data_IF_199221858278
#
_entry.id   IF_199221858278
#
_cell.length_a   1.000
_cell.length_b   1.000
_cell.length_c   1.000
_cell.angle_alpha   90.00
_cell.angle_beta   90.00
_cell.angle_gamma   90.00
#
_symmetry.space_group_name_H-M   'P 1'
#
loop_
_entity.id
_entity.type
_entity.pdbx_description
1 polymer ?
#
# COMPACT_ATOMS: atom_id res chain seq x y z
N UNK A 1 -11.68 50.02 26.27
CA UNK A 1 -10.78 49.08 25.50
C UNK A 1 -10.86 47.41 26.14
N UNK A 2 -10.93 46.73 26.90
CA UNK A 2 -10.60 45.84 27.31
C UNK A 2 -12.19 44.97 26.79
N UNK A 3 -13.49 45.49 26.55
CA UNK A 3 -14.72 45.17 26.33
C UNK A 3 -14.18 44.70 24.23
N UNK A 4 -13.76 45.64 23.48
CA UNK A 4 -13.02 45.78 22.41
C UNK A 4 -12.18 44.38 22.41
N UNK A 5 -10.83 44.59 22.43
CA UNK A 5 -9.76 43.22 22.58
C UNK A 5 -11.07 41.95 23.07
N UNK A 6 -11.67 41.76 23.99
CA UNK A 6 -12.61 40.35 24.23
C UNK A 6 -13.39 40.41 23.20
N UNK A 7 -13.87 41.15 22.54
CA UNK A 7 -14.73 41.04 21.08
C UNK A 7 -14.04 40.16 19.92
N UNK A 8 -12.31 41.32 19.91
CA UNK A 8 -11.62 40.90 18.92
C UNK A 8 -11.34 39.41 19.36
N UNK A 9 -10.81 38.71 20.42
CA UNK A 9 -10.63 37.43 20.41
C UNK A 9 -11.54 36.27 20.33
N UNK A 10 -12.76 36.91 20.60
CA UNK A 10 -14.06 35.89 20.54
C UNK A 10 -13.68 35.71 18.82
N UNK A 11 -14.03 37.09 18.19
CA UNK A 11 -14.47 36.49 16.16
C UNK A 11 -13.22 36.28 16.21
N UNK A 12 -12.36 35.89 16.26
CA UNK A 12 -10.99 35.20 16.16
C UNK A 12 -11.16 33.42 16.59
N UNK A 13 -11.85 33.27 17.21
CA UNK A 13 -11.69 32.04 17.87
C UNK A 13 -13.37 31.26 17.09
N UNK A 14 -13.91 32.05 16.62
CA UNK A 14 -14.91 31.12 15.01
C UNK A 14 -14.98 30.81 14.10
N UNK A 15 -13.47 31.50 13.46
CA UNK A 15 -13.16 31.30 12.39
C UNK A 15 -12.69 29.66 12.40
N UNK A 16 -12.41 29.11 13.10
CA UNK A 16 -11.35 27.91 13.15
C UNK A 16 -12.20 26.64 13.20
N UNK A 17 -13.51 26.29 12.73
CA UNK A 17 -14.19 25.77 12.49
C UNK A 17 -14.42 25.10 10.85
N UNK A 18 -13.21 25.63 10.43
CA UNK A 18 -13.35 24.72 8.45
C UNK A 18 -13.28 23.20 9.00
N UNK A 19 -14.13 22.12 8.85
CA UNK A 19 -13.97 21.12 8.38
C UNK A 19 -13.24 20.96 6.93
N UNK A 20 -11.99 20.28 7.14
CA UNK A 20 -12.10 19.43 6.35
C UNK A 20 -12.62 18.22 5.51
N UNK A 21 -13.50 18.79 4.81
CA UNK A 21 -13.58 17.92 3.60
C UNK A 21 -12.84 17.04 2.92
N UNK A 22 -13.03 15.42 3.02
CA UNK A 22 -12.42 14.69 2.06
C UNK A 22 -12.53 15.25 0.92
N UNK A 23 -11.26 15.71 -0.01
CA UNK A 23 -11.68 15.57 -1.67
C UNK A 23 -12.42 14.60 -2.59
N UNK A 24 -13.08 15.20 -3.13
CA UNK A 24 -13.35 13.78 -4.41
C UNK A 24 -12.89 14.30 -5.69
N UNK A 25 -12.97 13.65 -6.15
CA UNK A 25 -12.35 13.47 -8.00
C UNK A 25 -13.42 12.92 -8.25
N UNK A 26 -13.66 13.84 -9.39
CA UNK A 26 -14.76 13.02 -10.47
C UNK A 26 -14.24 12.46 -11.98
N UNK A 27 -14.29 11.33 -12.27
CA UNK A 27 -13.80 10.63 -13.49
C UNK A 27 -14.84 10.47 -14.43
N UNK A 28 -14.64 11.03 -15.35
CA UNK A 28 -15.43 11.02 -16.62
C UNK A 28 -15.27 9.39 -17.62
N UNK A 29 -15.73 8.20 -17.52
CA UNK A 29 -16.15 7.02 -18.71
C UNK A 29 -16.06 7.52 -19.67
N UNK A 30 -16.62 8.64 -20.04
CA UNK A 30 -16.92 8.85 -22.34
C UNK A 30 -15.46 9.34 -22.10
N UNK A 31 -14.81 10.56 -21.63
CA UNK A 31 -13.49 11.41 -22.21
C UNK A 31 -12.59 10.60 -21.78
N UNK A 32 -12.66 9.26 -20.81
CA UNK A 32 -11.45 8.96 -20.10
C UNK A 32 -10.65 9.70 -19.42
N UNK A 33 -11.25 11.16 -18.91
CA UNK A 33 -10.71 11.78 -18.00
C UNK A 33 -10.88 12.42 -17.01
N UNK A 34 -10.06 12.32 -15.78
CA UNK A 34 -10.10 12.15 -14.20
C UNK A 34 -9.75 14.18 -14.17
N UNK A 35 -10.76 14.30 -13.05
CA UNK A 35 -10.73 15.47 -12.11
C UNK A 35 -10.93 17.07 -13.41
N UNK A 36 -11.12 17.05 -14.16
CA UNK A 36 -11.18 17.93 -15.47
C UNK A 36 -9.74 18.47 -15.89
N UNK A 37 -8.66 17.07 -15.93
CA UNK A 37 -7.55 17.29 -16.22
C UNK A 37 -6.85 17.88 -14.69
N UNK A 38 -7.16 18.38 -13.71
CA UNK A 38 -6.93 18.47 -12.60
C UNK A 38 -5.92 17.54 -11.65
N UNK A 39 -4.64 17.62 -11.19
CA UNK A 39 -4.07 16.77 -10.60
C UNK A 39 -4.42 16.41 -9.49
N UNK A 40 -4.63 14.78 -9.22
CA UNK A 40 -4.75 13.95 -8.16
C UNK A 40 -4.81 14.85 -6.50
N UNK A 41 -5.37 14.58 -5.56
CA UNK A 41 -5.20 15.11 -3.75
C UNK A 41 -3.74 14.37 -3.62
N UNK A 42 -2.60 15.04 -3.06
CA UNK A 42 -1.74 14.58 -2.63
C UNK A 42 -1.30 14.63 -1.08
N UNK A 43 -1.01 13.42 -0.51
CA UNK A 43 -0.48 12.94 0.95
C UNK A 43 -1.95 13.10 1.93
N UNK A 44 -2.80 12.90 1.50
CA UNK A 44 -4.10 12.48 1.93
C UNK A 44 -5.14 11.90 1.23
N UNK A 45 -6.08 10.97 1.70
CA UNK A 45 -7.25 10.07 1.35
C UNK A 45 -8.14 10.84 0.85
N UNK A 46 -8.85 10.73 -0.31
CA UNK A 46 -9.95 10.89 -1.12
C UNK A 46 -10.87 9.99 -1.94
N UNK A 47 -11.32 10.63 -2.18
CA UNK A 47 -12.95 10.04 -3.18
C UNK A 47 -12.46 10.04 -4.80
N UNK A 48 -12.70 8.71 -4.76
CA UNK A 48 -12.82 9.02 -6.96
C UNK A 48 -14.74 8.72 -7.14
N UNK A 49 -14.99 9.64 -7.93
CA UNK A 49 -16.65 9.44 -8.14
C UNK A 49 -16.62 9.54 -9.90
N UNK A 50 -17.29 8.49 -10.31
CA UNK A 50 -18.41 8.14 -11.31
C UNK A 50 -18.75 8.01 -11.83
N UNK A 51 -19.28 8.37 -13.17
CA UNK A 51 -20.85 7.56 -13.68
C UNK A 51 -20.58 6.33 -14.19
N UNK A 52 -21.69 5.83 -13.57
CA UNK A 52 -22.10 4.23 -13.95
C UNK A 52 -22.26 3.50 -15.28
N UNK A 53 -21.96 3.05 -16.16
CA UNK A 53 -22.49 2.68 -16.98
C UNK A 53 -23.74 1.25 -16.65
N UNK A 54 -24.56 1.55 -17.26
CA UNK A 54 -26.07 0.89 -17.12
C UNK A 54 -25.35 -0.82 -17.28
N UNK A 55 -25.82 -1.79 -16.40
CA UNK A 55 -25.71 -3.11 -16.32
C UNK A 55 -24.22 -2.97 -15.39
N UNK A 56 -23.18 -2.25 -14.92
CA UNK A 56 -22.29 -2.47 -14.10
C UNK A 56 -22.71 -2.64 -12.67
N UNK A 57 -22.28 -3.74 -11.78
CA UNK A 57 -22.69 -3.66 -10.27
C UNK A 57 -21.33 -3.46 -9.27
N UNK A 58 -20.13 -3.43 -10.25
CA UNK A 58 -18.87 -3.75 -9.67
C UNK A 58 -17.96 -3.23 -9.72
N UNK A 59 -17.24 -1.62 -9.45
CA UNK A 59 -15.50 -1.46 -10.36
C UNK A 59 -14.97 -1.38 -9.24
N UNK A 60 -13.64 -1.83 -10.28
CA UNK A 60 -12.81 -2.39 -9.27
C UNK A 60 -11.62 -1.09 -10.00
N UNK A 61 -10.60 -0.62 -8.74
CA UNK A 61 -9.97 0.83 -9.66
C UNK A 61 -8.84 0.43 -9.08
N UNK A 62 -7.11 0.16 -9.75
CA UNK A 62 -6.38 -0.19 -9.24
C UNK A 62 -5.68 1.66 -9.47
N UNK A 63 -4.54 1.45 -8.64
CA UNK A 63 -3.85 2.63 -8.11
C UNK A 63 -2.19 2.42 -8.33
N UNK A 64 -1.58 3.05 -9.35
CA UNK A 64 -0.06 2.19 -9.13
C UNK A 64 0.76 3.25 -9.41
N UNK A 65 1.78 3.50 -8.88
CA UNK A 65 2.79 4.50 -9.45
C UNK A 65 3.48 4.19 -10.65
N UNK A 66 3.34 5.37 -11.24
CA UNK A 66 4.01 5.23 -13.04
C UNK A 66 5.34 4.81 -13.18
N UNK A 67 5.16 3.90 -13.74
CA UNK A 67 7.30 3.38 -13.81
C UNK A 67 7.17 2.21 -12.89
N UNK A 68 6.65 2.04 -11.59
CA UNK A 68 6.52 0.66 -10.70
C UNK A 68 5.98 -0.65 -10.87
N UNK A 69 6.27 -1.64 -10.67
CA UNK A 69 5.94 -2.84 -10.52
C UNK A 69 4.49 -2.65 -10.57
N UNK A 70 3.59 -3.78 -11.24
CA UNK A 70 2.39 -3.47 -11.09
C UNK A 70 1.45 -4.43 -10.20
N UNK A 71 2.43 -5.17 -9.39
CA UNK A 71 2.26 -6.05 -8.09
C UNK A 71 2.14 -4.93 -6.93
N UNK A 72 2.58 -3.83 -6.34
CA UNK A 72 2.67 -3.14 -5.60
C UNK A 72 1.00 -2.06 -5.72
N UNK A 73 1.15 -2.29 -7.33
CA UNK A 73 -0.61 -1.49 -6.73
C UNK A 73 -1.84 -1.90 -6.33
N UNK A 74 -2.56 -0.67 -5.68
CA UNK A 74 -3.13 -0.86 -4.27
C UNK A 74 -4.85 -1.16 -5.12
N UNK A 75 -5.52 -1.88 -4.82
CA UNK A 75 -7.03 -1.89 -5.32
C UNK A 75 -7.64 -1.94 -3.93
N UNK A 76 -8.94 -0.91 -4.94
CA UNK A 76 -10.37 -0.24 -4.23
C UNK A 76 -11.40 -0.93 -4.81
N UNK A 77 -12.24 -1.25 -4.26
CA UNK A 77 -13.56 -2.18 -4.96
C UNK A 77 -15.14 -1.54 -4.19
N UNK A 78 -15.53 -0.77 -5.34
CA UNK A 78 -16.89 -0.60 -5.30
C UNK A 78 -18.20 -1.68 -5.23
N UNK A 79 -19.34 -1.96 -4.85
CA UNK A 79 -20.31 -2.98 -5.13
C UNK A 79 -21.55 -2.23 -4.68
N UNK A 80 -22.23 -2.03 -5.90
CA UNK A 80 -23.78 -1.80 -5.75
C UNK A 80 -24.20 -2.26 -5.08
N UNK A 81 -25.17 -1.46 -3.70
CA UNK A 81 -25.58 -2.37 -2.62
C UNK A 81 -27.08 -2.38 -3.15
N UNK A 82 -27.67 -3.70 -3.11
CA UNK A 82 -28.90 -4.64 -3.63
C UNK A 82 -29.17 -4.43 -4.92
N UNK A 83 -30.17 -3.86 -5.45
CA UNK A 83 -30.98 -3.30 -6.61
C UNK A 83 -31.30 -1.56 -6.57
N UNK A 84 -30.41 -1.32 -5.34
CA UNK A 84 -30.83 -0.01 -5.67
C UNK A 84 -30.35 0.40 -7.11
N UNK A 85 -30.88 1.75 -7.45
CA UNK A 85 -31.21 1.93 -8.37
C UNK A 85 -29.49 3.28 -8.35
N UNK A 86 -28.58 3.08 -8.75
CA UNK A 86 -27.46 3.95 -8.61
C UNK A 86 -26.80 4.36 -10.25
N UNK A 87 -26.79 5.90 -10.23
CA UNK A 87 -25.96 6.24 -11.44
C UNK A 87 -24.38 6.40 -11.41
N UNK A 88 -24.25 6.76 -10.45
CA UNK A 88 -22.73 6.78 -9.67
C UNK A 88 -22.37 6.18 -9.03
N UNK A 89 -21.06 5.79 -8.74
CA UNK A 89 -20.11 5.22 -7.72
C UNK A 89 -19.11 6.17 -7.31
N UNK A 90 -19.08 6.10 -5.82
CA UNK A 90 -18.00 7.10 -5.23
C UNK A 90 -17.00 5.79 -4.25
N UNK A 91 -15.80 6.00 -4.82
CA UNK A 91 -15.04 4.96 -3.87
C UNK A 91 -13.61 5.74 -3.16
N UNK A 92 -13.48 4.75 -2.05
CA UNK A 92 -12.52 5.96 -1.08
C UNK A 92 -11.12 5.15 -1.26
N UNK A 93 -10.69 6.11 -1.85
CA UNK A 93 -9.16 5.90 -1.95
C UNK A 93 -8.07 6.26 -0.57
N UNK A 94 -7.83 5.27 0.18
CA UNK A 94 -7.36 5.55 1.46
C UNK A 94 -6.00 5.54 1.63
N UNK A 95 -4.98 4.88 0.73
CA UNK A 95 -3.54 5.45 0.64
C UNK A 95 -3.31 6.42 0.23
N UNK A 96 -2.55 7.44 0.83
CA UNK A 96 -2.05 8.68 0.19
C UNK A 96 -1.50 8.67 -0.72
N UNK A 97 -1.60 8.92 -1.76
CA UNK A 97 -0.21 9.67 -2.95
C UNK A 97 0.41 10.68 -2.93
N UNK A 98 1.85 10.05 -3.00
CA UNK A 98 2.91 10.98 -2.86
C UNK A 98 2.82 12.10 -3.71
N UNK A 99 3.20 13.55 -3.34
CA UNK A 99 2.91 14.78 -3.95
C UNK A 99 4.35 14.42 -5.15
N UNK A 100 4.36 15.73 -6.16
CA UNK A 100 4.97 15.81 -7.36
C UNK A 100 5.28 14.31 -8.10
N UNK A 101 4.35 13.43 -8.09
CA UNK A 101 4.63 11.77 -8.64
C UNK A 101 3.36 11.92 -9.51
N UNK A 102 3.42 10.63 -10.60
CA UNK A 102 2.45 10.56 -11.61
C UNK A 102 2.17 8.85 -10.91
N UNK A 103 0.62 8.64 -11.08
CA UNK A 103 0.09 7.31 -11.02
C UNK A 103 -0.58 6.90 -12.91
N UNK A 104 -0.76 5.64 -12.66
CA UNK A 104 -1.93 5.00 -13.12
C UNK A 104 -2.82 3.79 -12.48
N UNK A 105 -3.98 4.67 -12.98
CA UNK A 105 -5.33 4.30 -12.74
C UNK A 105 -5.64 3.39 -13.34
N UNK A 106 -6.16 2.50 -13.27
CA UNK A 106 -7.16 1.44 -14.18
C UNK A 106 -8.12 1.07 -13.38
N UNK A 107 -9.24 1.23 -14.42
CA UNK A 107 -10.71 1.03 -13.89
C UNK A 107 -11.31 0.00 -14.79
N UNK A 108 -11.57 -1.29 -13.69
CA UNK A 108 -12.08 -2.54 -14.25
C UNK A 108 -13.72 -2.19 -13.67
N UNK A 109 -14.19 -2.33 -14.89
CA UNK A 109 -15.95 -2.28 -14.95
C UNK A 109 -16.91 -3.98 -14.82
N UNK A 110 -17.40 -4.23 -14.02
CA UNK A 110 -17.84 -5.86 -13.98
C UNK A 110 -19.19 -5.48 -14.15
N UNK A 111 -20.05 -6.07 -15.10
CA UNK A 111 -21.34 -6.73 -14.77
C UNK A 111 -21.86 -8.11 -14.53
N UNK A 112 -23.08 -8.62 -14.36
CA UNK A 112 -23.48 -9.39 -13.89
C UNK A 112 -23.35 -10.64 -15.52
N UNK A 113 -22.52 -11.73 -15.07
CA UNK A 113 -22.58 -12.33 -16.37
C UNK A 113 -23.61 -13.12 -16.96
N UNK A 114 -23.99 -12.81 -18.23
CA UNK A 114 -24.76 -13.53 -19.07
C UNK A 114 -24.81 -15.42 -18.80
N UNK A 115 -26.20 -16.10 -18.80
CA UNK A 115 -26.12 -17.32 -18.65
C UNK A 115 -25.63 -17.78 -19.45
N UNK A 116 -25.71 -17.47 -20.98
CA UNK A 116 -24.86 -18.44 -22.11
C UNK A 116 -23.14 -17.86 -22.12
N UNK A 117 -23.11 -16.69 -21.55
CA UNK A 117 -21.85 -16.83 -21.26
C UNK A 117 -21.09 -17.58 -20.38
N UNK A 118 -21.92 -17.54 -19.28
CA UNK A 118 -21.46 -18.85 -18.58
C UNK A 118 -21.37 -20.25 -18.64
N UNK A 119 -22.43 -20.35 -18.96
CA UNK A 119 -22.49 -21.82 -19.92
C UNK A 119 -21.10 -22.07 -20.51
N UNK A 120 -20.89 -21.31 -21.38
CA UNK A 120 -19.83 -21.30 -22.43
C UNK A 120 -18.06 -21.07 -21.71
N UNK A 121 -18.06 -20.57 -20.71
CA UNK A 121 -17.23 -20.80 -19.82
C UNK A 121 -17.11 -21.93 -18.61
N UNK A 122 -18.43 -22.42 -18.28
CA UNK A 122 -18.37 -24.03 -17.45
C UNK A 122 -18.01 -25.11 -18.63
N UNK A 123 -18.63 -24.92 -19.66
CA UNK A 123 -18.10 -26.01 -20.76
C UNK A 123 -16.33 -26.04 -21.08
N UNK A 124 -15.99 -25.00 -21.30
CA UNK A 124 -14.36 -24.85 -21.71
C UNK A 124 -13.74 -25.16 -20.44
N UNK A 125 -14.00 -24.53 -19.29
CA UNK A 125 -13.47 -25.17 -18.14
C UNK A 125 -13.74 -26.98 -17.66
N UNK A 126 -15.03 -27.84 -18.11
CA UNK A 126 -15.11 -29.09 -17.80
C UNK A 126 -14.21 -29.82 -18.79
N UNK A 127 -13.96 -29.23 -20.27
CA UNK A 127 -13.56 -29.59 -21.51
C UNK A 127 -11.58 -29.68 -20.84
N UNK A 128 -11.25 -28.58 -20.51
CA UNK A 128 -9.84 -28.22 -20.50
C UNK A 128 -9.87 -29.41 -19.31
N UNK A 129 -10.48 -29.34 -18.17
CA UNK A 129 -10.58 -30.52 -17.00
C UNK A 129 -10.11 -32.05 -17.24
N UNK A 130 -11.10 -32.21 -18.10
CA UNK A 130 -11.36 -33.80 -18.27
C UNK A 130 -10.22 -33.88 -19.43
N UNK A 131 -9.85 -32.82 -20.23
CA UNK A 131 -8.62 -33.24 -21.29
C UNK A 131 -7.29 -33.23 -20.44
N UNK A 132 -7.16 -32.62 -19.60
CA UNK A 132 -6.08 -32.51 -18.28
C UNK A 132 -5.90 -33.86 -17.70
N UNK A 133 -7.13 -34.53 -17.11
CA UNK A 133 -6.93 -35.76 -16.50
C UNK A 133 -6.62 -37.00 -17.19
N UNK A 134 -7.59 -36.68 -18.43
CA UNK A 134 -7.26 -37.96 -19.03
C UNK A 134 -6.28 -38.31 -20.20
N UNK A 135 -5.66 -37.22 -20.08
CA UNK A 135 -4.35 -37.37 -20.69
C UNK A 135 -2.83 -37.38 -19.72
N UNK A 136 -3.20 -37.29 -18.44
CA UNK A 136 -2.04 -37.29 -17.61
C UNK A 136 -2.32 -39.19 -16.41
N UNK A 137 -3.43 -39.29 -16.91
CA UNK A 137 -4.03 -41.27 -16.46
C UNK A 137 -3.62 -41.92 -17.68
N UNK A 138 -2.85 -42.99 -17.38
CA UNK A 138 -2.66 -44.14 -18.30
C UNK A 138 -2.91 -45.57 -17.35
N UNK A 139 -3.92 -46.29 -18.64
CA UNK A 139 -4.33 -47.64 -18.14
C UNK A 139 -2.96 -48.57 -18.25
N UNK A 140 -2.47 -49.29 -17.47
CA UNK A 140 -1.69 -50.42 -17.54
C UNK A 140 -2.77 -51.34 -16.78
N UNK A 141 -1.81 -52.56 -17.21
CA UNK A 141 -2.29 -54.23 -16.95
C UNK A 141 -1.94 -54.09 -15.11
N UNK A 142 -1.21 -53.36 -14.53
CA UNK A 142 -1.26 -53.84 -13.15
C UNK A 142 -2.07 -52.68 -12.27
N UNK A 143 -2.44 -51.48 -13.00
CA UNK A 143 -3.41 -50.67 -12.64
C UNK A 143 -3.29 -49.31 -13.03
N UNK A 144 -3.78 -48.35 -12.48
CA UNK A 144 -3.95 -46.65 -13.31
C UNK A 144 -2.25 -46.30 -12.83
N UNK A 145 -1.69 -45.57 -13.81
CA UNK A 145 -0.46 -44.95 -14.15
C UNK A 145 -1.05 -43.18 -14.14
N UNK A 146 -0.15 -42.55 -13.10
CA UNK A 146 -0.41 -41.03 -13.58
C UNK A 146 1.24 -40.48 -14.17
N UNK A 147 0.87 -39.51 -14.71
CA UNK A 147 2.37 -38.76 -15.54
C UNK A 147 2.92 -37.72 -14.40
N UNK A 148 2.38 -37.41 -13.64
CA UNK A 148 2.27 -36.44 -12.58
C UNK A 148 1.77 -37.11 -11.39
N UNK A 149 2.29 -36.29 -9.90
CA UNK A 149 2.12 -36.86 -8.65
C UNK A 149 0.55 -36.15 -7.92
N UNK A 150 -0.20 -36.80 -7.42
CA UNK A 150 -1.27 -35.72 -6.93
C UNK A 150 -1.20 -34.74 -6.53
N UNK A 151 -0.33 -34.28 -5.79
CA UNK A 151 -0.28 -32.43 -5.47
C UNK A 151 0.14 -31.99 -6.67
N UNK A 152 0.97 -31.96 -7.87
CA UNK A 152 0.90 -31.57 -8.83
C UNK A 152 -0.06 -31.57 -9.75
N UNK A 153 -0.90 -32.52 -9.52
CA UNK A 153 -2.16 -32.56 -10.59
C UNK A 153 -3.02 -31.75 -10.05
N UNK A 154 -3.05 -31.87 -9.02
CA UNK A 154 -4.26 -30.73 -8.07
C UNK A 154 -4.07 -28.84 -8.14
N UNK A 155 -2.50 -28.64 -8.09
CA UNK A 155 -2.04 -27.54 -8.79
C UNK A 155 -2.48 -27.09 -9.81
N UNK A 156 -2.05 -27.71 -11.06
CA UNK A 156 -2.68 -27.69 -12.34
C UNK A 156 -4.12 -27.62 -12.54
N UNK A 157 -4.74 -28.33 -12.41
CA UNK A 157 -6.00 -28.17 -12.25
C UNK A 157 -6.81 -26.99 -11.16
N UNK A 158 -6.23 -26.83 -10.45
CA UNK A 158 -6.47 -25.54 -9.64
C UNK A 158 -6.33 -24.71 -11.11
N UNK A 159 -5.20 -24.24 -11.64
CA UNK A 159 -4.34 -23.43 -12.31
C UNK A 159 -5.35 -23.28 -13.67
N UNK A 160 -5.66 -24.05 -13.99
CA UNK A 160 -6.72 -24.24 -15.07
C UNK A 160 -8.11 -23.42 -14.78
N UNK A 161 -8.67 -23.55 -13.89
CA UNK A 161 -9.72 -22.89 -13.57
C UNK A 161 -9.87 -21.15 -13.21
N UNK A 162 -8.44 -21.31 -12.45
CA UNK A 162 -8.23 -19.59 -12.23
C UNK A 162 -7.95 -18.52 -12.97
N UNK A 163 -6.93 -19.25 -14.46
CA UNK A 163 -6.76 -18.62 -15.54
C UNK A 163 -8.15 -18.73 -16.45
N UNK A 164 -9.08 -19.55 -16.50
CA UNK A 164 -10.48 -19.35 -17.05
C UNK A 164 -11.04 -18.36 -16.19
N UNK A 165 -10.90 -18.16 -15.26
CA UNK A 165 -11.83 -16.94 -14.59
C UNK A 165 -11.08 -15.62 -14.43
N UNK A 166 -9.92 -15.63 -14.61
CA UNK A 166 -9.10 -13.94 -15.40
C UNK A 166 -10.08 -12.71 -15.70
N UNK A 167 -10.50 -13.06 -16.05
CA UNK A 167 -11.80 -11.88 -16.07
C UNK A 167 -13.21 -11.98 -15.66
N UNK A 168 -13.23 -12.85 -14.63
CA UNK A 168 -14.44 -13.34 -13.97
C UNK A 168 -14.34 -12.93 -12.24
N UNK A 169 -14.86 -12.36 -11.27
CA UNK A 169 -14.99 -12.37 -10.31
C UNK A 169 -16.42 -12.25 -9.54
N UNK A 170 -15.56 -13.29 -7.93
CA UNK A 170 -17.44 -13.29 -7.54
C UNK A 170 -18.08 -11.76 -6.66
N UNK A 171 -19.34 -11.90 -7.30
CA UNK A 171 -20.23 -10.49 -6.82
C UNK A 171 -19.63 -10.29 -4.99
N UNK A 172 -20.02 -11.31 -4.30
CA UNK A 172 -19.01 -11.08 -3.08
C UNK A 172 -17.43 -11.20 -2.42
N UNK A 173 -16.93 -11.06 -3.74
CA UNK A 173 -14.89 -10.80 -3.46
C UNK A 173 -14.79 -12.28 -3.01
N UNK A 174 -15.50 -13.91 -3.09
CA UNK A 174 -15.05 -14.57 -3.13
C UNK A 174 -14.32 -15.13 -4.01
N UNK A 175 -13.01 -15.86 -3.68
CA UNK A 175 -12.20 -16.12 -5.32
C UNK A 175 -12.11 -17.88 -5.09
N UNK A 176 -11.63 -18.27 -6.12
CA UNK A 176 -11.69 -19.96 -5.89
C UNK A 176 -10.32 -20.30 -5.27
N UNK A 177 -10.55 -21.19 -4.29
CA UNK A 177 -9.64 -21.23 -3.92
C UNK A 177 -8.62 -22.62 -3.52
N UNK A 178 -8.88 -22.81 -4.95
CA UNK A 178 -9.00 -24.63 -5.48
C UNK A 178 -10.17 -25.91 -5.15
N UNK A 179 -9.70 -26.85 -5.48
CA UNK A 179 -10.30 -28.01 -5.13
C UNK A 179 -9.91 -28.64 -4.03
N UNK A 180 -11.32 -29.47 -3.87
CA UNK A 180 -11.16 -29.69 -2.17
C UNK A 180 -10.48 -30.69 -1.68
N UNK A 181 -10.01 -31.36 -0.32
CA UNK A 181 -9.53 -32.32 -0.27
C UNK A 181 -10.47 -33.95 -0.94
N UNK A 182 -11.48 -33.25 -0.88
CA UNK A 182 -12.07 -34.78 -1.57
C UNK A 182 -11.69 -35.36 -3.09
N UNK A 183 -11.51 -34.11 -3.61
CA UNK A 183 -10.24 -34.58 -5.05
C UNK A 183 -9.12 -35.09 -4.73
N UNK A 184 -8.61 -34.22 -3.62
CA UNK A 184 -6.88 -35.21 -3.32
C UNK A 184 -7.73 -37.02 -2.93
N UNK A 185 -8.13 -36.82 -2.02
CA UNK A 185 -8.29 -38.02 -1.50
C UNK A 185 -8.95 -39.03 -2.66
N UNK A 186 -9.58 -38.35 -3.81
CA UNK A 186 -9.86 -39.41 -4.71
C UNK A 186 -8.66 -39.83 -5.83
N UNK A 187 -7.61 -38.81 -5.57
CA UNK A 187 -6.45 -38.93 -6.92
C UNK A 187 -5.72 -39.75 -5.64
N UNK A 188 -5.69 -40.07 -4.67
CA UNK A 188 -4.75 -40.50 -3.23
C UNK A 188 -5.31 -41.93 -3.85
N UNK A 189 -6.78 -42.54 -3.74
CA UNK A 189 -7.56 -43.65 -3.76
C UNK A 189 -6.57 -45.03 -5.26
N UNK A 190 -6.24 -43.83 -6.38
CA UNK A 190 -6.07 -44.41 -7.61
C UNK A 190 -4.49 -45.97 -6.59
N UNK A 191 -3.95 -45.85 -5.67
CA UNK A 191 -2.62 -46.20 -5.48
C UNK A 191 -3.22 -47.86 -5.24
N UNK A 192 -4.52 -47.59 -4.44
CA UNK A 192 -5.55 -48.52 -3.70
C UNK A 192 -6.05 -49.51 -4.66
N UNK A 193 -6.11 -48.90 -6.19
CA UNK A 193 -6.46 -49.97 -7.31
C UNK A 193 -5.57 -50.89 -7.36
N UNK A 194 -5.10 -51.60 -7.47
CA UNK A 194 -4.52 -52.77 -7.20
C UNK A 194 -5.32 -53.66 -7.96
N UNK A 195 -5.57 -54.17 -9.27
CA UNK A 195 -6.59 -54.59 -10.15
C UNK A 195 -5.92 -56.42 -10.47
N UNK A 196 -4.44 -56.44 -9.39
CA UNK A 196 -4.27 -57.96 -9.01
C UNK A 196 -5.10 -58.21 -8.19
N UNK A 197 -6.05 -57.58 -7.25
CA UNK A 197 -6.86 -58.24 -6.08
C UNK A 197 -8.34 -58.83 -6.51
N UNK A 198 -8.89 -58.15 -7.55
CA UNK A 198 -10.21 -58.72 -8.09
C UNK A 198 -9.75 -60.16 -8.86
N UNK A 199 -9.67 -61.31 -7.70
CA UNK A 199 -9.51 -62.87 -8.01
C UNK A 199 -10.58 -63.25 -9.21
N UNK A 200 -10.46 -63.42 -10.18
CA UNK A 200 -11.46 -64.24 -11.31
C UNK A 200 -10.81 -65.81 -10.81
N UNK A 201 -11.40 -66.93 -10.78
CA UNK A 201 -10.81 -67.50 -11.15
C UNK A 201 -10.77 -67.45 -12.93
N UNK A 202 -9.84 -68.02 -13.41
CA UNK A 202 -9.23 -67.45 -14.91
C UNK A 202 -9.14 -68.91 -15.89
N UNK A 203 -9.72 -69.36 -16.60
CA UNK A 203 -9.68 -70.39 -17.36
C UNK A 203 -10.73 -69.78 -18.78
N UNK A 204 -9.70 -69.07 -19.33
CA UNK A 204 -9.87 -68.10 -20.71
C UNK A 204 -9.43 -66.75 -21.07
N UNK A 205 -8.68 -66.86 -22.20
CA UNK A 205 -8.86 -65.71 -22.64
C UNK A 205 -9.81 -64.81 -23.46
N UNK A 206 -9.74 -63.62 -23.16
CA UNK A 206 -11.03 -62.64 -23.43
C UNK A 206 -11.75 -62.65 -22.99
N UNK A 207 -11.99 -61.37 -22.17
CA UNK A 207 -13.29 -60.42 -21.14
C UNK A 207 -12.64 -59.77 -19.69
N UNK A 208 -11.88 -60.14 -19.44
CA UNK A 208 -11.10 -59.85 -18.29
C UNK A 208 -10.15 -58.76 -18.18
N UNK A 209 -9.49 -58.68 -19.59
CA UNK A 209 -8.97 -57.04 -19.43
C UNK A 209 -9.88 -56.23 -19.98
N UNK A 210 -11.22 -56.45 -20.52
CA UNK A 210 -12.03 -55.60 -20.92
C UNK A 210 -12.51 -54.62 -19.37
N UNK A 211 -12.93 -56.05 -18.38
CA UNK A 211 -13.48 -55.50 -17.05
C UNK A 211 -12.52 -54.94 -16.29
N UNK A 212 -11.12 -54.85 -16.56
CA UNK A 212 -10.18 -53.49 -15.54
C UNK A 212 -9.63 -52.44 -16.43
N UNK A 213 -10.16 -52.47 -17.75
CA UNK A 213 -9.93 -51.08 -18.43
C UNK A 213 -11.61 -50.39 -18.35
N UNK A 214 -12.51 -50.78 -18.12
CA UNK A 214 -13.63 -50.69 -17.62
C UNK A 214 -13.90 -49.83 -16.39
N UNK A 215 -12.94 -50.87 -15.56
CA UNK A 215 -13.15 -50.15 -13.92
C UNK A 215 -12.21 -48.97 -13.88
N UNK A 216 -10.85 -48.74 -14.62
CA UNK A 216 -9.89 -47.85 -14.41
C UNK A 216 -10.89 -46.33 -15.40
N UNK A 217 -11.65 -46.87 -16.75
CA UNK A 217 -12.28 -45.81 -16.62
C UNK A 217 -13.56 -45.52 -16.18
N UNK A 218 -14.29 -45.94 -15.27
CA UNK A 218 -14.86 -45.56 -14.56
C UNK A 218 -14.39 -44.70 -13.41
N UNK A 219 -13.03 -44.95 -12.58
CA UNK A 219 -12.43 -44.27 -11.79
C UNK A 219 -12.29 -42.39 -12.45
N UNK A 220 -11.42 -43.01 -13.81
CA UNK A 220 -11.29 -41.71 -14.35
C UNK A 220 -12.09 -40.78 -14.98
N UNK A 221 -13.67 -41.48 -14.87
CA UNK A 221 -15.03 -40.92 -15.33
C UNK A 221 -15.38 -40.07 -14.12
N UNK A 222 -15.57 -40.79 -12.16
CA UNK A 222 -15.69 -40.66 -11.31
C UNK A 222 -14.75 -39.15 -11.41
N UNK A 223 -13.73 -39.04 -11.24
CA UNK A 223 -13.07 -37.85 -11.20
C UNK A 223 -13.52 -36.62 -11.86
N UNK A 224 -13.46 -37.07 -12.76
CA UNK A 224 -13.92 -35.89 -13.83
C UNK A 224 -14.99 -35.37 -13.58
N UNK A 225 -16.57 -36.31 -13.44
CA UNK A 225 -17.79 -35.60 -12.11
C UNK A 225 -16.97 -34.96 -11.15
N UNK A 226 -16.55 -35.81 -10.31
CA UNK A 226 -15.95 -34.91 -9.11
C UNK A 226 -15.53 -33.75 -9.61
N UNK A 227 -14.65 -33.39 -10.33
CA UNK A 227 -14.01 -31.87 -10.29
C UNK A 227 -15.00 -30.88 -11.09
N UNK A 228 -15.44 -31.52 -12.27
CA UNK A 228 -16.77 -30.53 -12.65
C UNK A 228 -17.17 -30.45 -11.88
N UNK A 229 -18.53 -31.17 -10.71
CA UNK A 229 -19.39 -30.75 -9.83
C UNK A 229 -18.67 -29.76 -8.79
N UNK A 230 -17.69 -29.78 -8.08
CA UNK A 230 -17.33 -28.67 -7.77
C UNK A 230 -16.69 -27.39 -8.23
N UNK A 231 -16.42 -27.59 -9.53
CA UNK A 231 -16.05 -26.43 -10.36
C UNK A 231 -17.59 -25.60 -10.74
N UNK A 232 -18.54 -26.31 -10.70
CA UNK A 232 -20.38 -26.20 -10.55
C UNK A 232 -20.19 -25.08 -9.46
N UNK A 233 -20.45 -26.23 -8.68
CA UNK A 233 -20.63 -25.33 -7.08
C UNK A 233 -19.86 -23.88 -6.73
N UNK A 234 -19.02 -23.20 -7.27
CA UNK A 234 -18.33 -21.94 -7.29
C UNK A 234 -19.18 -21.65 -8.39
N UNK A 235 -19.34 -21.52 -9.87
CA UNK A 235 -19.44 -20.72 -11.19
C UNK A 235 -20.69 -20.85 -10.98
N UNK A 236 -21.84 -21.34 -10.77
CA UNK A 236 -23.27 -20.63 -9.84
C UNK A 236 -23.08 -19.99 -8.88
N UNK A 237 -22.01 -19.38 -8.20
CA UNK A 237 -22.52 -18.38 -7.26
C UNK A 237 -22.05 -16.61 -8.05
N UNK A 238 -23.25 -16.48 -8.53
CA UNK A 238 -23.20 -15.02 -8.91
C UNK A 238 -21.41 -14.32 -9.31
N UNK A 239 -21.13 -14.58 -10.68
CA UNK A 239 -19.81 -13.87 -11.06
C UNK A 239 -20.63 -12.99 -11.48
N UNK A 240 -19.44 -12.13 -11.89
CA UNK A 240 -19.17 -10.77 -12.52
C UNK A 240 -18.38 -11.34 -13.29
N UNK A 241 -18.76 -10.92 -15.23
CA UNK A 241 -17.54 -10.35 -15.83
C UNK A 241 -17.51 -9.05 -16.14
N UNK A 242 -15.91 -9.20 -16.49
CA UNK A 242 -15.09 -7.98 -16.99
C UNK A 242 -16.17 -7.55 -18.17
N UNK A 243 -16.75 -6.24 -18.14
CA UNK A 243 -17.07 -5.62 -19.11
C UNK A 243 -16.10 -4.52 -20.12
N UNK A 244 -15.52 -3.88 -19.36
CA UNK A 244 -14.51 -3.02 -19.65
C UNK A 244 -13.11 -2.89 -18.75
N UNK A 245 -12.42 -2.04 -19.04
CA UNK A 245 -10.98 -2.14 -18.86
C UNK A 245 -10.59 -0.08 -19.04
N UNK A 246 -10.58 0.61 -18.94
CA UNK A 246 -10.13 2.28 -18.57
C UNK A 246 -8.81 2.53 -17.76
N UNK A 247 -7.79 2.77 -18.85
CA UNK A 247 -6.79 3.16 -17.88
C UNK A 247 -6.55 4.80 -18.51
N UNK A 248 -5.78 5.21 -17.67
CA UNK A 248 -5.31 6.60 -17.37
C UNK A 248 -3.56 6.69 -16.79
N UNK A 249 -3.15 6.32 -17.93
CA UNK A 249 -1.60 6.26 -17.67
C UNK A 249 -0.58 7.96 -16.71
N UNK A 250 0.57 8.16 -16.22
CA UNK A 250 1.36 9.18 -16.07
C UNK A 250 0.22 10.21 -15.49
N UNK A 251 -0.96 9.82 -14.88
CA UNK A 251 -1.53 10.87 -14.12
C UNK A 251 -0.94 11.76 -13.14
N UNK A 252 -0.80 13.27 -13.11
CA UNK A 252 -0.16 13.95 -12.32
C UNK A 252 -0.66 13.80 -10.77
N UNK A 253 -0.31 14.38 -9.47
CA UNK A 253 -0.50 15.00 -7.97
C UNK A 253 -0.06 15.83 -8.51
N UNK A 254 -1.09 16.48 -7.16
CA UNK A 254 -0.54 17.58 -6.76
C UNK A 254 0.61 18.34 -6.23
N UNK A 255 1.33 19.27 -6.87
CA UNK A 255 2.51 19.78 -6.36
C UNK A 255 2.61 20.06 -5.24
N UNK A 256 3.08 20.11 -4.34
CA UNK A 256 3.62 20.43 -2.52
C UNK A 256 4.65 21.37 -2.91
N UNK A 257 4.79 22.54 -2.64
CA UNK A 257 5.93 23.08 -2.95
C UNK A 257 6.99 22.48 -1.94
N UNK A 258 8.50 22.50 -1.94
CA UNK A 258 9.18 22.20 -1.40
C UNK A 258 9.53 23.65 -0.22
N UNK A 259 9.48 23.60 1.34
CA UNK A 259 9.55 24.30 2.17
C UNK A 259 11.12 24.18 2.99
N UNK A 260 11.41 25.04 3.10
CA UNK A 260 12.75 24.75 4.45
C UNK A 260 12.50 25.04 5.54
N UNK A 261 11.62 24.51 6.49
CA UNK A 261 11.14 24.21 8.02
C UNK A 261 12.42 25.36 8.40
N UNK A 262 12.14 27.18 9.55
CA UNK A 262 12.74 27.25 9.79
C UNK A 262 12.54 27.21 11.71
N UNK A 263 13.82 27.12 12.32
CA UNK A 263 13.15 26.91 13.93
C UNK A 263 13.68 28.03 14.31
N UNK A 264 13.00 28.51 15.60
CA UNK A 264 13.26 29.67 16.45
C UNK A 264 12.96 29.06 17.86
N UNK A 265 13.96 28.85 18.62
CA UNK A 265 14.00 27.93 19.79
C UNK A 265 15.04 28.94 21.36
N UNK A 266 14.59 27.97 22.28
CA UNK A 266 15.17 28.56 23.63
C UNK A 266 16.06 26.91 23.65
N UNK A 267 17.51 27.33 24.30
CA UNK A 267 18.12 25.94 24.29
C UNK A 267 19.30 25.83 25.56
N UNK A 268 19.44 25.00 25.73
CA UNK A 268 20.97 24.61 26.59
C UNK A 268 21.67 24.30 26.60
N UNK A 269 23.17 24.58 26.42
CA UNK A 269 24.61 24.35 26.31
C UNK A 269 25.17 23.56 27.49
N UNK A 270 25.38 22.18 27.32
CA UNK A 270 26.70 21.49 28.61
C UNK A 270 27.71 22.09 28.58
N UNK A 271 28.52 22.86 29.52
CA UNK A 271 30.08 22.92 29.07
C UNK A 271 30.54 21.78 30.46
N UNK A 272 31.02 21.03 29.88
CA UNK A 272 31.57 19.84 30.96
C UNK A 272 32.94 20.30 30.69
N UNK A 273 33.32 20.70 32.12
CA UNK A 273 34.00 20.52 33.01
C UNK A 273 35.10 19.39 33.88
N UNK A 274 34.18 18.58 34.68
CA UNK A 274 34.12 17.56 35.00
C UNK A 274 32.62 16.80 35.32
N UNK A 275 32.37 15.58 35.94
CA UNK A 275 31.09 15.20 36.60
C UNK A 275 30.47 16.10 37.61
N UNK A 276 30.92 16.47 38.53
CA UNK A 276 30.31 17.08 39.44
C UNK A 276 30.48 19.06 39.52
N UNK A 277 31.01 19.16 37.85
CA UNK A 277 31.23 20.88 37.74
C UNK A 277 30.51 21.21 36.07
N UNK A 278 29.15 20.52 35.89
CA UNK A 278 28.29 20.75 34.57
C UNK A 278 28.12 22.00 34.75
N UNK A 279 28.75 23.18 34.14
CA UNK A 279 27.76 24.05 33.47
C UNK A 279 26.62 24.38 32.36
N UNK A 280 25.84 24.75 32.68
CA UNK A 280 24.64 24.63 31.43
C UNK A 280 24.45 26.82 31.18
N UNK A 281 24.75 26.53 30.17
CA UNK A 281 24.37 28.10 29.12
C UNK A 281 23.33 28.06 28.41
N UNK A 282 22.15 28.94 28.62
CA UNK A 282 21.09 29.10 28.16
C UNK A 282 20.78 30.00 27.09
N UNK A 283 19.96 29.97 26.37
CA UNK A 283 19.85 31.26 25.12
C UNK A 283 18.84 30.69 24.19
N UNK A 284 18.50 32.09 23.65
CA UNK A 284 18.07 31.81 21.99
C UNK A 284 18.61 31.79 21.13
N UNK A 285 18.26 30.59 20.39
CA UNK A 285 18.49 30.08 18.97
C UNK A 285 18.29 30.01 17.80
N UNK A 286 18.29 30.21 16.62
CA UNK A 286 17.70 30.31 15.14
C UNK A 286 18.47 29.40 14.13
N UNK A 287 17.65 28.55 13.57
CA UNK A 287 18.50 27.40 12.35
C UNK A 287 16.98 27.27 11.56
N UNK A 288 18.04 26.01 10.41
CA UNK A 288 16.72 25.56 9.51
C UNK A 288 17.19 23.98 10.10
N UNK A 289 15.62 23.42 8.79
CA UNK A 289 15.68 22.08 9.29
C UNK A 289 15.76 21.22 8.01
N UNK A 290 16.47 20.30 7.85
CA UNK A 290 16.14 19.33 6.88
C UNK A 290 15.41 17.78 7.25
N UNK A 291 14.33 17.74 7.25
CA UNK A 291 13.23 16.76 7.49
C UNK A 291 13.74 15.49 6.88
N UNK A 292 14.13 14.40 7.99
CA UNK A 292 14.43 12.94 7.54
C UNK A 292 13.76 12.47 6.47
N UNK A 293 12.46 12.34 6.45
CA UNK A 293 10.97 11.75 5.95
C UNK A 293 10.01 12.67 6.05
N UNK A 294 9.02 12.02 5.11
CA UNK A 294 7.69 13.15 4.91
C UNK A 294 7.04 12.07 6.09
N UNK A 295 6.06 13.25 6.74
CA UNK A 295 4.93 12.58 7.89
C UNK A 295 4.06 12.09 7.62
N UNK A 296 3.37 11.83 5.99
CA UNK A 296 2.55 10.97 5.88
C UNK A 296 2.93 9.63 5.84
N UNK A 297 3.95 9.49 5.20
CA UNK A 297 4.32 8.06 4.63
C UNK A 297 5.03 7.16 5.70
N UNK A 298 5.81 8.12 6.74
CA UNK A 298 6.95 7.79 7.79
C UNK A 298 6.51 7.98 9.27
N UNK A 299 6.35 6.76 10.35
CA UNK A 299 5.65 7.20 11.83
C UNK A 299 6.79 7.96 12.21
N UNK A 300 7.89 7.22 12.33
CA UNK A 300 9.38 7.51 13.33
C UNK A 300 10.03 9.02 12.45
N UNK A 301 10.67 8.46 11.33
CA UNK A 301 11.28 9.31 10.54
C UNK A 301 10.98 10.79 9.66
N UNK A 302 9.28 10.45 9.74
CA UNK A 302 8.15 11.89 8.94
C UNK A 302 8.64 13.02 10.52
N UNK A 303 8.53 12.59 11.69
CA UNK A 303 8.90 13.79 12.83
C UNK A 303 10.58 14.01 13.07
N UNK A 304 11.23 13.00 12.52
CA UNK A 304 12.78 13.61 13.01
C UNK A 304 13.14 14.19 11.58
N UNK A 305 14.42 15.42 12.10
CA UNK A 305 14.45 16.45 10.80
C UNK A 305 16.08 16.35 11.25
N UNK A 306 17.09 16.90 10.53
CA UNK A 306 18.38 17.60 10.83
C UNK A 306 18.11 19.01 11.45
N UNK A 307 18.75 19.22 12.13
CA UNK A 307 18.98 21.02 12.43
C UNK A 307 20.15 21.21 12.50
N UNK A 308 20.19 22.80 11.48
CA UNK A 308 21.49 23.39 11.54
C UNK A 308 21.42 24.99 12.18
N UNK A 309 21.77 25.62 12.80
CA UNK A 309 21.68 27.06 12.86
C UNK A 309 22.96 27.52 14.14
N UNK A 310 22.43 28.83 14.13
CA UNK A 310 22.92 29.80 15.25
C UNK A 310 22.21 30.27 16.81
N UNK A 311 23.05 30.20 17.65
CA UNK A 311 22.58 31.04 18.82
C UNK A 311 22.88 32.20 18.64
N UNK A 312 21.57 33.49 19.36
CA UNK A 312 21.81 35.04 18.86
C UNK A 312 22.43 35.11 19.77
N UNK A 313 22.83 35.13 20.93
CA UNK A 313 23.65 35.53 21.57
C UNK A 313 25.15 34.66 22.21
N UNK A 314 26.14 35.56 22.58
CA UNK A 314 27.08 35.09 23.32
C UNK A 314 26.76 34.80 24.68
N UNK A 315 27.91 33.62 25.35
CA UNK A 315 27.92 33.52 26.26
C UNK A 315 28.55 33.84 27.74
N UNK A 316 28.78 33.99 28.84
CA UNK A 316 29.93 34.32 29.88
C UNK A 316 29.96 33.03 30.77
N UNK A 317 30.50 32.26 31.44
CA UNK A 317 30.82 31.50 32.19
C UNK A 317 30.56 32.10 33.85
N UNK A 318 30.47 31.01 34.81
CA UNK A 318 30.21 31.41 35.96
C UNK A 318 31.86 31.96 36.43
N UNK A 319 33.08 31.60 35.88
CA UNK A 319 34.27 32.21 35.90
C UNK A 319 34.82 33.39 35.37
N UNK A 320 33.73 34.35 34.75
CA UNK A 320 33.52 35.31 34.36
C UNK A 320 34.47 35.09 32.50
N UNK A 321 34.55 34.18 31.74
CA UNK A 321 35.32 33.56 30.72
C UNK A 321 34.27 34.50 29.56
N UNK A 322 34.53 34.79 28.66
CA UNK A 322 33.45 35.14 27.59
C UNK A 322 33.76 33.71 26.73
N UNK A 323 32.37 33.28 26.18
CA UNK A 323 32.08 32.07 25.15
C UNK A 323 31.62 32.60 24.03
N UNK A 324 32.23 32.61 22.82
CA UNK A 324 31.97 33.16 21.46
C UNK A 324 31.57 31.65 20.49
N UNK A 325 31.03 32.06 19.76
CA UNK A 325 31.18 30.74 18.40
C UNK A 325 32.80 30.74 17.75
N UNK A 326 32.81 30.01 16.91
CA UNK A 326 34.25 30.06 15.86
C UNK A 326 34.13 30.78 15.05
N UNK A 327 33.15 30.98 14.29
CA UNK A 327 32.00 31.78 13.07
C UNK A 327 32.05 33.07 13.26
N UNK A 328 32.80 33.90 12.73
CA UNK A 328 32.11 35.28 13.40
C UNK A 328 31.59 35.27 14.75
N UNK A 329 32.18 34.80 15.51
CA UNK A 329 31.39 35.02 16.81
C UNK A 329 30.32 34.54 17.70
N UNK A 330 29.83 33.80 16.62
CA UNK A 330 28.36 33.44 16.83
C UNK A 330 28.25 31.98 17.20
N UNK A 331 27.91 31.51 18.05
CA UNK A 331 27.77 30.22 18.45
C UNK A 331 26.85 29.19 17.77
N UNK A 332 27.86 27.86 16.87
CA UNK A 332 27.01 27.23 15.55
C UNK A 332 26.61 25.51 16.20
N UNK A 333 25.04 25.48 15.96
CA UNK A 333 24.72 23.63 16.36
C UNK A 333 24.29 23.23 15.48
N UNK A 334 24.87 21.91 15.28
CA UNK A 334 23.91 20.93 14.43
C UNK A 334 23.62 20.01 14.94
N UNK A 335 22.28 18.84 15.07
CA UNK A 335 21.95 18.25 15.85
C UNK A 335 20.57 17.25 15.07
N UNK A 336 19.88 16.24 15.48
CA UNK A 336 18.75 16.47 15.22
C UNK A 336 17.46 16.40 16.37
N UNK A 337 16.91 17.01 15.30
CA UNK A 337 15.30 17.28 15.92
C UNK A 337 14.35 16.52 15.96
N UNK A 338 13.60 16.13 16.88
CA UNK A 338 12.28 15.26 16.69
C UNK A 338 10.92 16.52 17.19
N UNK A 339 9.91 16.58 16.10
CA UNK A 339 8.64 17.00 16.25
C UNK A 339 7.64 16.37 17.06
N UNK A 340 7.26 17.01 18.46
CA UNK A 340 6.47 15.94 19.33
C UNK A 340 5.25 16.71 19.08
N UNK A 341 4.55 17.79 18.83
CA UNK A 341 3.24 18.50 18.58
C UNK A 341 3.24 19.18 17.24
N UNK A 342 2.20 19.70 16.83
CA UNK A 342 2.33 20.24 15.32
C UNK A 342 3.51 21.49 15.26
N UNK A 343 3.48 21.99 15.79
CA UNK A 343 4.75 23.56 15.98
C UNK A 343 5.69 23.08 16.63
N UNK A 344 5.80 22.07 17.91
CA UNK A 344 6.86 22.08 18.86
C UNK A 344 7.90 20.90 18.60
N UNK A 345 9.23 21.50 19.06
CA UNK A 345 9.96 20.48 18.53
C UNK A 345 10.83 20.36 19.51
N UNK A 346 11.71 18.73 19.37
CA UNK A 346 12.88 19.21 20.97
C UNK A 346 14.57 18.73 19.86
N UNK A 347 15.26 19.67 20.28
CA UNK A 347 16.45 19.68 19.19
C UNK A 347 17.38 18.61 20.05
N UNK A 348 18.26 18.13 19.91
CA UNK A 348 19.80 17.40 20.49
C UNK A 348 20.38 17.05 19.48
N UNK A 349 22.19 17.68 20.29
CA UNK A 349 22.82 17.93 19.10
C UNK A 349 24.48 18.31 19.63
N UNK A 350 25.22 18.94 18.93
CA UNK A 350 26.18 19.65 19.81
C UNK A 350 26.41 20.82 19.20
N UNK A 351 27.24 22.04 19.63
CA UNK A 351 27.30 23.36 19.51
C UNK A 351 28.62 23.54 19.62
N UNK A 352 29.46 24.12 18.57
CA UNK A 352 30.54 24.94 18.16
C UNK A 352 31.00 25.79 19.20
N UNK A 353 32.28 26.17 20.44
CA UNK A 353 32.02 27.09 21.15
C UNK A 353 34.04 27.34 21.24
N UNK A 354 33.95 28.82 21.05
CA UNK A 354 35.39 29.45 20.90
C UNK A 354 35.17 29.69 22.82
N UNK A 355 36.12 29.19 23.58
CA UNK A 355 36.34 29.87 25.32
C UNK A 355 37.60 30.44 25.53
N UNK A 356 37.11 31.27 25.97
CA UNK A 356 38.56 32.50 26.28
C UNK A 356 39.12 31.66 27.63
N UNK A 357 40.60 31.87 27.38
CA UNK A 357 41.45 31.14 28.41
C UNK A 357 42.26 32.11 29.33
N UNK A 358 42.79 32.15 30.30
CA UNK A 358 43.10 32.98 31.17
C UNK A 358 44.11 33.74 30.66
N UNK A 359 44.74 33.73 29.84
CA UNK A 359 45.75 34.90 28.95
C UNK A 359 45.25 36.10 28.29
N UNK A 360 43.70 35.42 27.93
CA UNK A 360 43.29 36.15 26.77
C UNK A 360 43.26 35.78 25.30
N UNK A 361 43.71 34.58 25.39
CA UNK A 361 44.03 33.80 23.74
C UNK A 361 42.34 32.62 23.84
N UNK A 362 42.10 32.93 22.50
CA UNK A 362 40.76 31.88 22.66
C UNK A 362 41.34 30.19 22.50
N UNK A 363 40.89 29.68 23.07
CA UNK A 363 41.01 27.87 23.03
C UNK A 363 40.05 27.20 21.83
N UNK A 364 40.66 27.11 20.69
CA UNK A 364 39.53 26.78 19.38
C UNK A 364 38.77 25.39 19.77
N UNK A 365 37.52 25.28 19.10
CA UNK A 365 36.90 24.38 18.49
C UNK A 365 36.27 23.30 19.74
N UNK A 366 35.71 23.89 20.84
CA UNK A 366 35.20 22.68 21.82
C UNK A 366 33.56 22.68 21.09
N UNK A 367 33.98 21.17 20.98
CA UNK A 367 31.97 20.47 21.07
C UNK A 367 31.29 19.99 22.32
N UNK A 368 29.90 20.92 22.16
CA UNK A 368 29.54 20.48 23.78
C UNK A 368 28.40 20.27 23.24
N UNK A 369 27.60 19.35 24.45
CA UNK A 369 26.26 19.30 24.13
C UNK A 369 25.35 19.82 24.08
N UNK A 370 24.17 19.70 23.66
CA UNK A 370 23.23 20.55 23.37
C UNK A 370 21.89 20.05 23.48
N UNK A 371 21.20 20.37 24.05
CA UNK A 371 19.28 20.42 24.17
C UNK A 371 18.47 21.55 23.43
N UNK A 372 17.68 21.97 23.21
CA UNK A 372 16.81 22.99 23.05
C UNK A 372 15.24 22.53 22.39
N UNK A 373 13.99 23.43 22.79
CA UNK A 373 13.04 23.32 22.58
C UNK A 373 12.96 24.67 21.55
N UNK A 374 11.96 24.57 20.19
CA UNK A 374 11.82 25.52 19.22
C UNK A 374 10.23 24.81 18.47
N UNK A 375 9.93 26.40 18.02
CA UNK A 375 8.95 26.50 17.29
C UNK A 375 9.26 25.96 16.31
N UNK A 376 8.73 25.29 14.98
CA UNK A 376 8.96 25.43 13.36
C UNK A 376 7.81 26.23 12.49
N UNK A 377 8.33 26.93 11.75
CA UNK A 377 7.80 27.43 10.76
C UNK A 377 8.23 26.95 9.11
N UNK A 378 7.17 26.43 8.28
CA UNK A 378 7.58 26.12 7.01
C UNK A 378 7.62 27.30 6.42
N UNK A 379 8.84 27.99 5.53
CA UNK A 379 9.03 28.86 4.44
C UNK A 379 9.11 28.48 3.75
N UNK A 380 7.70 28.90 2.78
CA UNK A 380 7.80 28.95 1.44
C UNK A 380 9.70 29.49 0.32
N UNK A 381 10.41 28.68 -0.20
CA UNK A 381 11.19 29.37 -0.88
C UNK A 381 10.81 28.98 -2.33
N UNK A 382 10.54 30.10 -3.44
CA UNK A 382 9.92 29.42 -4.22
C UNK A 382 11.42 29.33 -5.14
N UNK A 383 12.51 28.31 -4.55
CA UNK A 383 13.21 28.00 -5.12
C UNK A 383 13.24 26.53 -5.60
N UNK A 384 11.97 26.24 -6.64
CA UNK A 384 11.69 24.90 -8.06
C UNK A 384 10.67 25.53 -8.70
N UNK A 385 10.61 26.79 -8.88
CA UNK A 385 9.57 27.23 -10.44
C UNK A 385 11.19 27.01 -11.37
N UNK A 386 11.83 26.04 -11.75
CA UNK A 386 12.07 25.50 -13.00
C UNK A 386 11.06 24.80 -13.84
N UNK A 387 10.24 25.30 -15.02
CA UNK A 387 9.44 24.90 -15.66
C UNK A 387 9.88 23.64 -16.34
#
# INVERSE_FOLDING_TARGET
>A
MKRLILGAIMLFSITHFSNGQIQSVSYNVVNNEINSNNPLPSEEPFFIKGNLPEGIELVKIKVNRSGKNEKLAQEYVWKRAFEFPVSQYELFVSNELRSNDAYDLEFHYFRKADEYEMSNVREAIYRNLESYIRANFEVTGRGIRTNHSDPVMMSQMNQIVSEALEDYRHFLGRDFRGFSEIVRQKLDQKSRLRLNRARFNILGKNELDNEKAAYAGQYISELIQLVQDETSQYLDNSLMALADIRTVSNYPTEKKPGTLPLNFGYGSIAIKRSLSSTEYLHGPYVGLSLPLGNRTFTRFLGNASFSTGVFLQNFESRDGQAIRGELAGIPIYAGLGYTMFRILRLNVGAVMLNIEESNGNFSPNHIQPFAGISLEFNMWLGLRDRR
#
